data_IF_970127924126
#
_entry.id   IF_970127924126
#
_cell.length_a   1.000
_cell.length_b   1.000
_cell.length_c   1.000
_cell.angle_alpha   90.00
_cell.angle_beta   90.00
_cell.angle_gamma   90.00
#
_symmetry.space_group_name_H-M   'P 1'
#
loop_
_entity.id
_entity.type
_entity.pdbx_description
1 polymer ?
#
# COMPACT_ATOMS: atom_id res chain seq x y z
N UNK A 1 39.36 75.03 27.04
CA UNK A 1 39.54 73.56 26.38
C UNK A 1 40.05 72.95 27.81
N UNK A 2 39.15 71.47 27.81
CA UNK A 2 39.28 70.27 27.97
C UNK A 2 38.34 69.73 28.92
N UNK A 3 38.30 68.48 27.95
CA UNK A 3 37.04 68.01 27.92
C UNK A 3 36.83 66.97 29.18
N UNK A 4 35.40 66.92 29.55
CA UNK A 4 35.36 65.62 30.85
C UNK A 4 35.08 64.39 29.55
N UNK A 5 36.17 63.55 30.31
CA UNK A 5 35.27 62.01 29.24
C UNK A 5 35.00 61.29 30.33
N UNK A 6 33.75 60.73 29.97
CA UNK A 6 32.35 59.96 30.20
C UNK A 6 32.38 58.33 29.87
N UNK A 7 33.31 57.35 30.62
CA UNK A 7 33.33 55.94 30.55
C UNK A 7 32.09 55.17 30.42
N UNK A 8 31.72 55.07 29.03
CA UNK A 8 30.57 54.00 28.83
C UNK A 8 31.04 52.52 28.46
N UNK A 9 30.38 52.20 29.76
CA UNK A 9 30.66 50.18 29.68
C UNK A 9 29.57 49.69 28.31
N UNK A 10 30.41 49.01 27.44
CA UNK A 10 29.80 48.32 26.65
C UNK A 10 29.52 47.08 26.85
N UNK A 11 27.88 47.06 27.20
CA UNK A 11 27.53 45.42 27.14
C UNK A 11 27.12 44.87 26.32
N UNK A 12 27.72 43.91 25.54
CA UNK A 12 27.69 43.43 24.14
C UNK A 12 26.23 42.10 24.69
N UNK A 13 25.69 42.72 24.21
CA UNK A 13 24.33 42.05 23.92
C UNK A 13 24.32 40.55 22.65
N UNK A 14 25.10 39.55 23.01
CA UNK A 14 25.01 38.28 22.36
C UNK A 14 23.66 37.59 22.39
N UNK A 15 23.43 38.06 20.86
CA UNK A 15 21.56 37.38 20.28
C UNK A 15 22.06 36.52 19.84
N UNK A 16 22.29 35.42 20.45
CA UNK A 16 21.61 33.69 20.30
C UNK A 16 20.72 33.52 18.71
N UNK A 17 21.23 33.76 17.63
CA UNK A 17 20.01 33.24 16.45
C UNK A 17 20.21 31.92 16.59
N UNK A 18 19.01 31.51 17.53
CA UNK A 18 18.38 30.02 17.16
C UNK A 18 17.97 29.94 15.81
N UNK A 19 18.65 28.98 14.80
CA UNK A 19 18.01 28.85 13.79
C UNK A 19 17.48 27.31 14.25
N UNK A 20 16.18 27.77 13.97
CA UNK A 20 15.06 26.46 13.95
C UNK A 20 15.36 25.32 12.57
N UNK A 21 16.07 24.91 13.15
CA UNK A 21 15.85 23.45 12.36
C UNK A 21 14.47 23.17 11.82
N UNK A 22 14.34 23.23 10.42
CA UNK A 22 13.06 22.71 10.12
C UNK A 22 12.70 21.56 11.03
N UNK A 23 11.82 21.43 11.56
CA UNK A 23 11.17 19.86 12.37
C UNK A 23 10.99 19.36 11.06
N UNK A 24 11.42 18.23 10.59
CA UNK A 24 11.50 17.32 9.64
C UNK A 24 10.07 17.04 10.29
N UNK A 25 9.25 17.62 8.59
CA UNK A 25 7.57 16.87 8.90
C UNK A 25 7.71 15.24 7.73
N UNK A 26 7.83 14.59 9.36
CA UNK A 26 6.92 13.45 8.75
C UNK A 26 6.56 12.90 7.41
N UNK A 27 7.27 12.74 6.84
CA UNK A 27 6.28 12.17 5.18
C UNK A 27 5.13 11.05 5.91
N UNK A 28 4.19 12.04 4.79
CA UNK A 28 2.91 11.17 4.94
C UNK A 28 2.11 10.79 3.77
N UNK A 29 1.94 9.78 4.12
CA UNK A 29 0.68 8.90 2.93
C UNK A 29 0.00 10.01 1.96
N UNK A 30 -0.03 9.96 0.76
CA UNK A 30 -0.51 10.94 0.06
C UNK A 30 -1.63 9.74 -0.90
N UNK A 31 -3.01 10.00 -1.04
CA UNK A 31 -3.54 9.15 -2.15
C UNK A 31 -3.53 10.09 -3.04
N UNK A 32 -3.32 9.28 -4.71
CA UNK A 32 -3.54 10.12 -6.14
C UNK A 32 -4.53 8.75 -6.20
N UNK A 33 -5.92 9.97 -6.71
CA UNK A 33 -7.16 9.17 -7.61
C UNK A 33 -7.19 9.45 -8.75
N UNK A 34 -7.40 8.56 -9.51
CA UNK A 34 -7.63 8.05 -11.27
C UNK A 34 -6.30 8.84 -11.86
N UNK A 35 -5.16 8.05 -11.05
CA UNK A 35 -3.68 8.26 -11.72
C UNK A 35 -3.86 8.00 -13.14
N UNK A 36 -3.09 8.90 -13.76
CA UNK A 36 -2.92 8.16 -15.57
C UNK A 36 -1.62 7.10 -15.97
N UNK A 37 -2.03 6.01 -16.24
CA UNK A 37 -0.94 5.31 -16.72
C UNK A 37 0.73 5.90 -17.71
N UNK A 38 0.07 7.45 -17.80
CA UNK A 38 0.74 8.35 -18.62
C UNK A 38 2.08 9.53 -17.17
N UNK A 39 1.83 9.40 -16.74
CA UNK A 39 2.71 9.54 -15.16
C UNK A 39 2.00 10.33 -14.03
N UNK A 40 1.91 10.16 -13.15
CA UNK A 40 1.91 11.05 -11.66
C UNK A 40 3.16 11.69 -10.58
N UNK A 41 3.24 12.34 -10.40
CA UNK A 41 4.62 13.19 -9.79
C UNK A 41 5.09 11.95 -7.80
N UNK A 42 5.81 12.25 -7.55
CA UNK A 42 6.14 11.30 -6.57
C UNK A 42 7.64 11.84 -6.37
N UNK A 43 8.20 12.71 -5.42
CA UNK A 43 9.11 13.58 -5.14
C UNK A 43 9.94 14.27 -6.32
N UNK A 44 10.60 14.08 -6.70
CA UNK A 44 11.59 14.80 -8.04
C UNK A 44 11.03 13.72 -9.29
N UNK A 45 10.36 12.45 -9.08
CA UNK A 45 10.05 12.08 -10.12
C UNK A 45 8.68 12.18 -11.06
N UNK A 46 8.92 11.26 -11.84
CA UNK A 46 7.09 11.51 -12.72
C UNK A 46 6.83 10.15 -13.13
N UNK A 47 6.24 9.71 -12.48
CA UNK A 47 5.92 7.97 -12.07
C UNK A 47 4.87 7.22 -12.91
N UNK A 48 5.29 6.78 -14.31
CA UNK A 48 4.52 6.26 -15.29
C UNK A 48 4.60 4.19 -15.36
N UNK A 49 3.15 4.18 -15.02
CA UNK A 49 2.89 2.51 -14.63
C UNK A 49 2.19 2.08 -15.82
N UNK A 50 2.06 0.75 -16.21
CA UNK A 50 0.95 -0.18 -17.02
C UNK A 50 0.55 -1.48 -16.39
N UNK A 51 0.19 -1.90 -16.71
CA UNK A 51 -1.09 -2.05 -18.36
C UNK A 51 -2.07 -1.07 -18.56
N UNK A 52 -3.02 -1.65 -17.17
CA UNK A 52 -3.77 -0.48 -17.36
C UNK A 52 -4.02 0.36 -15.68
N UNK A 53 -4.80 1.65 -15.99
CA UNK A 53 -4.90 2.53 -15.07
C UNK A 53 -5.40 2.19 -13.84
N UNK A 54 -5.01 2.43 -12.36
CA UNK A 54 -5.01 2.07 -11.24
C UNK A 54 -6.75 2.97 -10.77
N UNK A 55 -7.57 2.60 -10.06
CA UNK A 55 -8.01 3.34 -9.25
C UNK A 55 -7.60 4.45 -8.64
N UNK A 56 -7.07 3.66 -7.54
CA UNK A 56 -5.85 4.80 -6.78
C UNK A 56 -4.39 4.23 -6.39
N UNK A 57 -3.26 5.18 -6.11
CA UNK A 57 -2.65 4.90 -5.71
C UNK A 57 -1.95 6.23 -4.31
N UNK A 58 -1.71 5.11 -3.86
CA UNK A 58 -1.31 5.76 -2.29
C UNK A 58 0.24 6.18 -2.58
N UNK A 59 0.68 7.26 -2.09
CA UNK A 59 2.21 7.28 -2.04
C UNK A 59 3.22 7.81 -0.92
N UNK A 60 4.09 7.01 -0.49
CA UNK A 60 5.09 7.19 0.32
C UNK A 60 6.31 7.69 0.13
N UNK A 61 7.11 8.79 -0.27
CA UNK A 61 8.20 9.32 0.06
C UNK A 61 9.02 9.83 1.34
N UNK A 62 9.50 9.11 2.12
CA UNK A 62 10.00 9.51 3.54
C UNK A 62 10.68 8.47 3.92
N UNK A 63 11.23 7.97 5.39
CA UNK A 63 11.65 6.90 5.76
C UNK A 63 11.92 5.75 5.33
N UNK A 64 12.27 4.61 5.99
CA UNK A 64 12.31 3.73 5.13
C UNK A 64 11.67 2.97 5.89
N UNK A 65 10.50 2.28 5.37
CA UNK A 65 9.10 1.38 6.23
C UNK A 65 9.80 0.15 6.60
N UNK A 66 9.90 0.11 7.99
CA UNK A 66 10.45 -0.97 9.12
C UNK A 66 9.33 -1.26 10.12
N UNK A 67 9.03 -2.61 9.81
CA UNK A 67 9.78 -3.72 8.81
C UNK A 67 9.26 -3.77 7.31
N UNK A 68 10.11 -4.30 6.26
CA UNK A 68 9.64 -4.65 5.35
C UNK A 68 9.37 -5.48 4.93
N UNK A 69 8.65 -6.72 5.43
CA UNK A 69 8.03 -7.83 5.52
C UNK A 69 6.86 -7.78 4.87
N UNK A 70 6.47 -9.37 4.64
CA UNK A 70 4.85 -9.13 3.69
C UNK A 70 3.84 -8.80 4.32
N UNK A 71 3.94 -9.51 5.51
CA UNK A 71 3.17 -8.81 7.14
C UNK A 71 3.13 -7.49 7.23
N UNK A 72 3.56 -6.98 7.44
CA UNK A 72 4.12 -5.60 8.13
C UNK A 72 3.57 -4.85 6.95
N UNK A 73 3.79 -4.76 5.35
CA UNK A 73 2.93 -4.23 4.39
C UNK A 73 1.62 -4.24 3.99
N UNK A 74 1.11 -6.12 4.12
CA UNK A 74 -0.14 -6.12 3.97
C UNK A 74 -1.21 -5.06 4.84
N UNK A 75 -0.85 -5.00 6.37
CA UNK A 75 -1.10 -4.86 7.20
C UNK A 75 -1.06 -3.33 6.98
N UNK A 76 -0.10 -2.42 6.50
CA UNK A 76 -0.24 -1.21 5.82
C UNK A 76 -1.50 -0.83 4.68
N UNK A 77 -1.33 -1.94 3.58
CA UNK A 77 -2.17 -1.89 3.14
C UNK A 77 -3.39 -2.09 3.11
N UNK A 78 -4.02 -2.57 4.02
CA UNK A 78 -5.33 -2.26 5.07
C UNK A 78 -5.49 -2.03 5.27
N UNK A 79 -4.93 -0.86 6.27
CA UNK A 79 -5.05 0.05 6.80
C UNK A 79 -5.09 1.35 6.02
N UNK A 80 -4.64 1.41 4.57
CA UNK A 80 -5.03 2.52 3.43
C UNK A 80 -6.07 2.55 3.46
N UNK A 81 -6.44 1.30 2.89
CA UNK A 81 -8.03 1.22 1.95
C UNK A 81 -8.84 0.72 2.92
N UNK A 82 -8.32 0.47 4.46
CA UNK A 82 -9.74 0.35 5.31
C UNK A 82 -10.51 -1.06 4.73
N UNK A 83 -9.62 -1.95 4.70
CA UNK A 83 -10.05 -3.47 4.33
C UNK A 83 -10.06 -4.26 5.47
N UNK A 84 -11.03 -5.28 5.61
CA UNK A 84 -10.56 -5.98 6.58
C UNK A 84 -9.44 -6.68 6.82
N UNK A 85 -8.99 -6.82 8.20
CA UNK A 85 -7.60 -7.61 8.40
C UNK A 85 -8.21 -9.29 8.23
N UNK A 86 -9.18 -9.94 8.23
CA UNK A 86 -9.70 -11.17 8.18
C UNK A 86 -10.66 -11.83 7.36
N UNK A 87 -11.01 -12.74 6.74
CA UNK A 87 -12.30 -12.89 6.05
C UNK A 87 -12.08 -12.59 4.60
N UNK A 88 -13.46 -12.12 4.60
CA UNK A 88 -14.04 -11.57 3.28
C UNK A 88 -13.01 -10.65 2.85
N UNK A 89 -12.78 -10.21 2.00
CA UNK A 89 -12.62 -8.71 1.38
C UNK A 89 -10.96 -8.52 2.33
N UNK A 90 -10.60 -9.40 2.97
CA UNK A 90 -9.15 -9.02 3.47
C UNK A 90 -7.89 -9.37 2.94
N UNK A 91 -6.29 -8.88 2.43
CA UNK A 91 -5.68 -10.04 1.43
C UNK A 91 -4.77 -10.35 1.68
N UNK A 92 -4.39 -11.39 1.09
CA UNK A 92 -3.48 -12.68 0.71
C UNK A 92 -2.50 -12.17 0.07
N UNK A 93 -1.51 -12.58 0.25
CA UNK A 93 -0.17 -12.41 -0.42
C UNK A 93 -0.16 -13.19 -1.67
N UNK A 94 -0.36 -12.64 -3.21
CA UNK A 94 -0.53 -13.47 -3.71
C UNK A 94 0.98 -13.37 -5.03
N UNK A 95 1.97 -12.92 -4.47
CA UNK A 95 3.62 -12.73 -5.08
C UNK A 95 4.10 -11.77 -4.71
N UNK A 96 5.57 -11.91 -4.40
CA UNK A 96 6.30 -11.24 -3.84
C UNK A 96 8.16 -11.29 -4.42
N UNK A 97 8.55 -10.77 -5.28
CA UNK A 97 9.99 -10.90 -5.62
C UNK A 97 11.01 -9.03 -5.45
N UNK A 98 12.57 -9.69 -5.53
CA UNK A 98 13.47 -8.88 -5.35
C UNK A 98 13.29 -8.03 -6.74
N UNK A 99 13.48 -6.94 -6.94
CA UNK A 99 13.93 -6.21 -8.16
C UNK A 99 15.03 -5.69 -8.41
N UNK A 100 15.09 -5.30 -9.46
CA UNK A 100 16.92 -4.86 -10.18
C UNK A 100 16.81 -3.21 -9.53
N UNK A 101 18.12 -2.70 -8.16
CA UNK A 101 17.54 -1.39 -8.34
C UNK A 101 18.12 -0.51 -9.25
N UNK A 102 16.79 -0.13 -9.54
CA UNK A 102 16.46 0.46 -10.94
C UNK A 102 15.27 1.46 -10.85
N UNK A 103 15.31 3.01 -11.77
CA UNK A 103 14.09 3.52 -11.61
C UNK A 103 13.03 3.24 -12.23
N UNK A 104 13.10 2.30 -13.15
CA UNK A 104 12.23 1.51 -13.95
C UNK A 104 12.46 0.15 -14.26
N UNK A 105 11.20 -0.90 -14.20
CA UNK A 105 11.28 -2.54 -14.37
C UNK A 105 9.82 -2.94 -14.30
N UNK A 106 10.12 -3.80 -15.10
CA UNK A 106 8.63 -4.93 -15.11
C UNK A 106 8.46 -6.27 -14.48
N UNK A 107 7.90 -6.77 -14.47
CA UNK A 107 7.72 -7.96 -13.76
C UNK A 107 5.82 -8.81 -14.09
N UNK A 108 5.73 -10.00 -13.94
CA UNK A 108 4.94 -10.69 -13.69
C UNK A 108 4.30 -11.54 -12.66
N UNK A 109 2.93 -11.32 -12.44
CA UNK A 109 2.57 -12.33 -11.19
C UNK A 109 1.60 -12.97 -11.59
N UNK A 110 1.95 -14.66 -11.17
CA UNK A 110 1.14 -15.84 -11.41
C UNK A 110 0.09 -15.86 -11.09
N UNK A 111 -0.89 -15.04 -10.11
CA UNK A 111 -1.91 -15.07 -9.78
C UNK A 111 -2.19 -13.79 -10.34
N UNK A 112 -4.01 -13.46 -10.09
CA UNK A 112 -4.83 -12.36 -10.37
C UNK A 112 -4.17 -11.84 -8.91
N UNK A 113 -4.44 -10.38 -8.89
CA UNK A 113 -4.17 -9.62 -7.51
C UNK A 113 -4.73 -8.11 -8.10
N UNK A 114 -5.66 -6.99 -7.08
CA UNK A 114 -5.97 -5.76 -7.54
C UNK A 114 -5.21 -4.99 -6.42
N UNK A 115 -4.22 -5.54 -5.09
CA UNK A 115 -3.58 -4.65 -4.66
C UNK A 115 -1.71 -4.82 -5.12
N UNK A 116 -0.93 -3.68 -4.99
CA UNK A 116 0.17 -4.15 -5.27
C UNK A 116 0.79 -2.66 -4.74
N UNK A 117 2.04 -3.02 -3.74
CA UNK A 117 3.22 -2.59 -3.31
C UNK A 117 4.30 -2.53 -3.77
N UNK A 118 5.00 -1.24 -4.30
CA UNK A 118 5.76 -1.66 -4.81
C UNK A 118 7.28 -0.22 -3.98
N UNK A 119 7.89 -1.19 -3.28
CA UNK A 119 8.89 -0.54 -2.89
C UNK A 119 10.20 0.19 -3.70
N UNK A 120 10.83 1.49 -2.91
CA UNK A 120 12.19 2.35 -3.83
C UNK A 120 12.78 3.34 -2.92
N UNK A 121 14.18 2.91 -1.96
CA UNK A 121 14.61 3.84 -1.84
C UNK A 121 14.32 3.56 -0.12
N UNK A 122 13.24 4.82 -0.36
CA UNK A 122 12.61 5.01 1.27
C UNK A 122 11.55 5.36 1.11
N UNK A 123 10.80 4.86 0.05
CA UNK A 123 9.10 5.32 -0.65
C UNK A 123 8.71 4.28 -0.89
N UNK A 124 7.30 4.05 -0.85
CA UNK A 124 6.46 2.99 -1.25
C UNK A 124 5.26 3.27 -2.02
N UNK A 125 4.77 2.96 -3.10
CA UNK A 125 3.85 3.16 -4.16
C UNK A 125 2.72 1.58 -3.61
N UNK A 126 1.53 2.33 -3.47
CA UNK A 126 0.40 0.97 -3.35
C UNK A 126 -0.58 1.60 -4.14
N UNK A 127 -0.40 0.61 -5.23
CA UNK A 127 -1.41 0.61 -6.41
C UNK A 127 -2.80 -0.23 -5.83
N UNK A 128 -3.95 0.48 -6.04
CA UNK A 128 -4.97 -0.29 -6.25
C UNK A 128 -6.11 -0.42 -7.30
N UNK A 129 -6.82 -1.58 -8.02
CA UNK A 129 -7.45 -1.55 -9.09
C UNK A 129 -8.79 -2.24 -8.63
N UNK A 130 -9.72 -1.37 -9.11
CA UNK A 130 -11.06 -1.96 -8.70
C UNK A 130 -11.29 -3.46 -9.56
N UNK A 131 -11.00 -3.32 -10.68
CA UNK A 131 -10.85 -4.73 -11.35
C UNK A 131 -9.38 -5.42 -11.04
N UNK A 132 -9.30 -6.25 -10.56
CA UNK A 132 -8.00 -6.80 -10.10
C UNK A 132 -7.17 -7.38 -11.80
N UNK A 133 -5.99 -6.95 -11.68
CA UNK A 133 -4.93 -7.66 -12.91
C UNK A 133 -5.28 -9.43 -12.96
N UNK A 134 -4.88 -9.60 -14.39
CA UNK A 134 -5.02 -11.15 -14.57
C UNK A 134 -3.88 -11.38 -14.07
N UNK A 135 -3.66 -12.43 -13.84
CA UNK A 135 -2.60 -13.50 -13.92
C UNK A 135 -1.51 -13.27 -15.02
N UNK A 136 0.16 -13.04 -15.03
CA UNK A 136 0.76 -13.09 -15.89
C UNK A 136 1.24 -12.27 -16.50
N UNK A 137 -0.41 -10.88 -16.15
CA UNK A 137 -0.57 -9.61 -16.71
C UNK A 137 1.46 -8.47 -16.37
N UNK A 138 1.81 -8.38 -17.50
CA UNK A 138 3.02 -7.62 -17.37
C UNK A 138 3.27 -6.02 -16.78
N UNK A 139 3.27 -5.98 -15.90
CA UNK A 139 3.66 -4.81 -15.01
C UNK A 139 4.63 -3.89 -15.44
N UNK A 140 4.88 -2.93 -15.50
CA UNK A 140 5.81 -2.06 -15.98
C UNK A 140 5.92 -0.43 -15.40
N UNK A 141 6.84 -0.51 -14.71
CA UNK A 141 6.80 1.37 -14.54
C UNK A 141 8.08 1.51 -14.65
N UNK A 142 8.06 3.37 -14.70
CA UNK A 142 9.41 3.91 -14.68
C UNK A 142 9.21 5.39 -13.97
N UNK A 143 10.46 6.07 -14.03
CA UNK A 143 10.19 7.65 -13.74
C UNK A 143 10.66 7.29 -12.09
N UNK A 144 10.45 6.37 -11.17
CA UNK A 144 10.72 6.67 -9.66
C UNK A 144 12.48 7.40 -9.09
N UNK A 145 11.46 8.17 -8.21
CA UNK A 145 12.81 9.18 -7.94
C UNK A 145 14.04 8.56 -7.74
N UNK A 146 13.73 7.02 -6.91
CA UNK A 146 15.07 6.26 -6.73
C UNK A 146 14.78 4.86 -6.86
N UNK A 147 15.94 4.33 -6.63
CA UNK A 147 15.91 2.41 -7.12
C UNK A 147 14.93 2.00 -6.38
N UNK A 148 13.99 1.00 -7.54
CA UNK A 148 12.95 0.27 -6.78
C UNK A 148 14.21 -1.02 -5.71
N UNK A 149 13.16 -1.74 -5.28
CA UNK A 149 13.91 -2.86 -4.39
C UNK A 149 13.35 -4.19 -4.28
N UNK A 150 11.99 -3.77 -4.54
CA UNK A 150 10.88 -5.30 -4.13
C UNK A 150 9.52 -4.99 -4.88
N UNK A 151 8.73 -5.88 -4.84
CA UNK A 151 7.25 -5.40 -5.09
C UNK A 151 6.62 -6.96 -4.03
N UNK A 152 4.90 -6.30 -3.46
CA UNK A 152 4.13 -7.23 -3.01
C UNK A 152 2.68 -7.05 -3.76
N UNK A 153 2.65 -8.27 -4.23
CA UNK A 153 0.91 -8.09 -4.81
C UNK A 153 0.04 -8.72 -4.09
N UNK A 154 -1.20 -8.41 -3.72
CA UNK A 154 -2.26 -8.96 -2.97
C UNK A 154 -3.27 -9.17 -3.73
N UNK A 155 -3.67 -9.80 -3.22
CA UNK A 155 -5.75 -10.20 -3.76
C UNK A 155 -6.41 -10.30 -2.48
N UNK A 156 -7.66 -9.21 -2.76
CA UNK A 156 -8.28 -9.60 -2.03
C UNK A 156 -9.33 -11.15 -2.01
N UNK A 157 -9.33 -11.44 -0.58
CA UNK A 157 -10.40 -12.99 -0.64
C UNK A 157 -11.78 -12.67 -0.90
N UNK A 158 -12.17 -13.04 -2.05
CA UNK A 158 -13.13 -13.28 -2.74
C UNK A 158 -14.25 -14.56 -1.60
N UNK A 159 -15.75 -13.90 -1.82
CA UNK A 159 -16.91 -14.62 -1.01
C UNK A 159 -16.65 -16.06 -1.95
N UNK A 160 -16.30 -16.76 -0.99
CA UNK A 160 -16.43 -18.39 -1.67
C UNK A 160 -18.07 -18.45 -1.43
N UNK A 161 -19.18 -18.79 -2.67
CA UNK A 161 -20.21 -18.50 -2.61
C UNK A 161 -20.28 -19.82 -1.47
N UNK A 162 -21.36 -19.79 -0.18
CA UNK A 162 -21.39 -20.51 0.45
C UNK A 162 -22.21 -21.66 0.15
N UNK A 163 -21.39 -23.13 0.17
CA UNK A 163 -21.26 -24.15 -0.22
C UNK A 163 -22.88 -24.60 -0.45
N UNK A 164 -23.27 -24.96 -1.25
CA UNK A 164 -24.44 -26.05 -1.92
C UNK A 164 -24.47 -26.94 -0.50
N UNK A 165 -23.77 -27.05 0.02
CA UNK A 165 -23.50 -28.16 0.96
C UNK A 165 -24.33 -27.51 2.38
N UNK A 166 -24.50 -26.49 2.22
CA UNK A 166 -25.21 -26.00 3.33
C UNK A 166 -27.19 -26.73 3.12
N UNK A 167 -27.48 -26.06 1.89
CA UNK A 167 -28.52 -26.03 1.23
C UNK A 167 -28.82 -28.39 1.18
N UNK A 168 -27.73 -28.76 0.87
CA UNK A 168 -27.37 -29.79 0.85
C UNK A 168 -27.76 -30.89 1.76
N UNK A 169 -27.17 -30.50 3.19
CA UNK A 169 -26.88 -30.75 4.30
C UNK A 169 -28.05 -30.66 4.62
N UNK A 170 -29.19 -29.60 5.17
CA UNK A 170 -30.26 -29.19 5.15
C UNK A 170 -31.54 -30.51 3.99
N UNK A 171 -31.24 -30.54 2.83
CA UNK A 171 -31.85 -30.84 2.17
C UNK A 171 -31.42 -32.62 2.46
N UNK A 172 -30.50 -33.26 2.64
CA UNK A 172 -30.30 -34.41 3.38
C UNK A 172 -30.84 -35.30 4.58
N UNK A 173 -31.27 -34.06 5.73
CA UNK A 173 -31.57 -34.07 6.67
C UNK A 173 -33.18 -34.30 6.28
N UNK A 174 -33.66 -33.33 5.29
CA UNK A 174 -35.35 -33.11 5.53
C UNK A 174 -35.19 -34.61 4.55
N UNK A 175 -34.32 -35.21 3.61
CA UNK A 175 -34.93 -36.33 3.46
C UNK A 175 -34.93 -37.62 4.30
N UNK A 176 -33.74 -37.68 5.03
CA UNK A 176 -33.96 -38.28 5.85
C UNK A 176 -34.98 -38.41 7.25
N UNK A 177 -35.67 -37.31 7.08
CA UNK A 177 -37.03 -36.95 8.39
C UNK A 177 -38.06 -37.31 7.71
N UNK A 178 -38.25 -37.29 6.56
CA UNK A 178 -40.07 -38.11 5.41
C UNK A 178 -39.35 -40.00 5.63
N UNK A 179 -37.90 -40.25 5.66
CA UNK A 179 -38.00 -41.66 5.05
C UNK A 179 -38.43 -42.10 6.77
N UNK A 180 -38.21 -41.97 7.44
CA UNK A 180 -38.39 -41.60 8.93
C UNK A 180 -39.41 -41.46 9.46
N UNK A 181 -40.32 -40.65 9.01
CA UNK A 181 -41.74 -40.37 9.24
C UNK A 181 -42.67 -41.54 8.49
N UNK A 182 -42.15 -42.53 7.14
CA UNK A 182 -43.07 -43.02 6.12
C UNK A 182 -42.67 -44.96 7.40
N UNK A 183 -41.55 -45.24 7.98
CA UNK A 183 -41.23 -46.66 8.32
C UNK A 183 -42.23 -46.60 9.71
N UNK A 184 -42.43 -45.42 10.15
CA UNK A 184 -43.39 -44.92 11.69
C UNK A 184 -44.79 -45.26 11.35
N UNK A 185 -45.30 -44.75 10.33
CA UNK A 185 -46.77 -45.30 9.67
C UNK A 185 -46.63 -46.50 8.79
N UNK A 186 -46.13 -47.30 9.04
CA UNK A 186 -46.27 -48.94 8.14
C UNK A 186 -46.20 -49.47 8.67
#
# INVERSE_FOLDING_TARGET
MKKLTTYAAAIALAAATVFAAPLAQAAKWVEITAPKTSGFAVGSGKVSYGPIAAASVWVYDGENINPQNAENIESLVEGLFKLPTTGKGSLQLVGEKNLANSKSGSFKVGASFNYLAVHYGRGELVFHWDKPLAADSLFTFSGLPRGSSNYRAFSSISAVPEPATYGMLLGGLGLMALIARRRKQG
#
